data_IF_338438046849
#
_entry.id   IF_338438046849
#
_cell.length_a   1.000
_cell.length_b   1.000
_cell.length_c   1.000
_cell.angle_alpha   90.00
_cell.angle_beta   90.00
_cell.angle_gamma   90.00
#
_symmetry.space_group_name_H-M   'P 1'
#
loop_
_entity.id
_entity.type
_entity.pdbx_description
1 polymer ?
#
# COMPACT_ATOMS: atom_id res chain seq x y z
N UNK A 1 8.63 36.39 -4.79
CA UNK A 1 9.10 35.68 -3.88
C UNK A 1 8.99 34.26 -3.93
N UNK A 2 10.12 33.91 -5.11
CA UNK A 2 9.98 32.63 -5.46
C UNK A 2 11.10 31.97 -4.84
N UNK A 3 11.26 30.94 -4.17
CA UNK A 3 11.73 29.70 -4.24
C UNK A 3 11.85 28.78 -5.11
N UNK A 4 12.43 28.16 -5.84
CA UNK A 4 12.25 27.12 -6.93
C UNK A 4 12.42 25.68 -5.94
N UNK A 5 11.72 24.96 -5.90
CA UNK A 5 11.52 23.40 -5.69
C UNK A 5 11.75 22.63 -6.47
N UNK A 6 13.38 22.87 -7.19
CA UNK A 6 13.96 21.40 -7.55
C UNK A 6 15.36 21.59 -7.65
N UNK A 7 15.76 20.39 -7.15
CA UNK A 7 16.82 19.50 -7.14
C UNK A 7 16.67 18.46 -6.09
N UNK A 8 16.29 16.92 -6.72
CA UNK A 8 16.95 15.42 -6.44
C UNK A 8 16.70 15.05 -7.52
N UNK A 9 17.90 15.54 -8.79
CA UNK A 9 17.81 14.20 -9.18
C UNK A 9 19.14 13.47 -9.05
N UNK A 10 18.43 11.93 -9.28
CA UNK A 10 19.65 11.19 -9.55
C UNK A 10 20.22 10.25 -8.47
N UNK A 11 19.16 9.01 -8.40
CA UNK A 11 19.40 7.71 -9.13
C UNK A 11 18.64 7.30 -10.55
N UNK A 12 18.77 7.75 -11.26
CA UNK A 12 18.11 6.68 -12.31
C UNK A 12 18.50 5.40 -12.76
N UNK A 13 18.36 4.51 -12.31
CA UNK A 13 18.27 2.66 -12.57
C UNK A 13 17.94 1.99 -11.81
N UNK A 14 16.99 1.56 -11.98
CA UNK A 14 15.94 0.35 -12.00
C UNK A 14 14.84 0.90 -12.02
N UNK A 15 14.06 1.13 -13.05
CA UNK A 15 12.81 0.99 -13.61
C UNK A 15 12.85 0.36 -14.57
N UNK A 16 12.65 -1.17 -15.08
CA UNK A 16 12.14 -0.90 -16.44
C UNK A 16 10.53 -0.74 -16.99
N UNK A 17 10.75 0.70 -17.44
CA UNK A 17 9.08 0.68 -18.40
C UNK A 17 8.65 -0.35 -18.20
N UNK A 18 7.71 -0.72 -17.77
CA UNK A 18 6.28 -1.55 -17.83
C UNK A 18 5.78 -1.29 -19.02
N UNK A 19 5.28 -2.38 -19.92
CA UNK A 19 4.40 -1.80 -20.82
C UNK A 19 3.74 -2.00 -20.80
N UNK A 20 2.81 -1.08 -21.13
CA UNK A 20 1.28 -1.24 -21.57
C UNK A 20 0.98 -2.56 -21.92
N UNK A 21 1.45 -3.45 -22.79
CA UNK A 21 1.29 -4.07 -23.31
C UNK A 21 1.90 -5.84 -22.15
N UNK A 22 2.57 -5.07 -21.12
CA UNK A 22 2.69 -6.53 -20.13
C UNK A 22 1.63 -5.79 -18.54
N UNK A 23 0.41 -5.66 -19.21
CA UNK A 23 -0.59 -5.32 -18.04
C UNK A 23 -1.22 -7.06 -17.67
N UNK A 24 -0.85 -8.05 -16.60
CA UNK A 24 -1.38 -8.91 -16.70
C UNK A 24 -2.77 -9.18 -16.89
N UNK A 25 -3.31 -10.18 -17.83
CA UNK A 25 -4.71 -10.91 -17.82
C UNK A 25 -4.88 -11.68 -16.93
N UNK A 26 -5.46 -11.22 -15.53
CA UNK A 26 -5.95 -12.32 -14.78
C UNK A 26 -4.50 -12.85 -13.99
N UNK A 27 -5.12 -12.29 -12.39
CA UNK A 27 -4.10 -13.03 -11.42
C UNK A 27 -2.54 -13.05 -10.97
N UNK A 28 -2.26 -12.42 -12.11
CA UNK A 28 -0.39 -12.16 -11.90
C UNK A 28 -0.10 -11.33 -10.76
N UNK A 29 0.29 -10.55 -9.57
CA UNK A 29 0.70 -9.76 -9.10
C UNK A 29 2.33 -9.28 -9.57
N UNK A 30 2.79 -8.15 -9.61
CA UNK A 30 3.43 -8.00 -10.03
C UNK A 30 4.54 -7.92 -8.03
N UNK A 31 5.51 -8.15 -8.54
CA UNK A 31 6.77 -8.03 -7.70
C UNK A 31 6.73 -6.55 -6.56
N UNK A 32 6.13 -5.91 -6.80
CA UNK A 32 5.76 -4.49 -6.36
C UNK A 32 5.01 -4.91 -5.67
N UNK A 33 3.37 -5.53 -6.16
CA UNK A 33 2.73 -5.60 -5.18
C UNK A 33 2.40 -6.84 -3.63
N UNK A 34 3.05 -7.66 -4.22
CA UNK A 34 3.34 -8.91 -3.40
C UNK A 34 3.95 -8.09 -2.02
N UNK A 35 5.11 -7.38 -2.29
CA UNK A 35 6.01 -7.04 -1.29
C UNK A 35 5.01 -5.78 -0.15
N UNK A 36 4.33 -5.46 -0.57
CA UNK A 36 3.40 -4.33 0.06
C UNK A 36 1.79 -5.64 0.49
N UNK A 37 1.60 -5.83 -0.15
CA UNK A 37 0.85 -6.74 0.70
C UNK A 37 1.31 -8.02 1.37
N UNK A 38 2.48 -8.51 1.75
CA UNK A 38 3.19 -8.87 2.85
C UNK A 38 2.86 -7.95 3.75
N UNK A 39 3.99 -6.79 3.82
CA UNK A 39 3.88 -5.95 4.38
C UNK A 39 3.03 -5.40 5.57
N UNK A 40 1.71 -5.08 4.38
CA UNK A 40 0.13 -4.88 4.79
C UNK A 40 -0.40 -6.20 5.83
N UNK A 41 -0.27 -6.98 5.27
CA UNK A 41 -0.79 -8.10 6.00
C UNK A 41 0.17 -8.93 7.03
N UNK A 42 1.99 -8.78 7.36
CA UNK A 42 2.36 -9.20 8.15
C UNK A 42 2.09 -7.69 9.55
N UNK A 43 1.99 -6.46 9.33
CA UNK A 43 1.44 -5.68 10.01
C UNK A 43 0.25 -5.69 11.07
N UNK A 44 -1.07 -5.64 10.00
CA UNK A 44 -1.93 -6.21 10.65
C UNK A 44 -2.39 -7.17 11.43
N UNK A 45 -2.05 -8.50 10.85
CA UNK A 45 -1.78 -9.59 11.91
C UNK A 45 -1.35 -9.84 13.20
N UNK A 46 -0.32 -8.87 13.40
CA UNK A 46 0.56 -8.73 14.86
C UNK A 46 -0.41 -7.69 15.38
N UNK A 47 -1.09 -6.96 14.63
CA UNK A 47 -2.13 -5.71 15.46
C UNK A 47 -2.91 -6.64 16.41
N UNK A 48 -4.03 -7.20 15.34
CA UNK A 48 -4.88 -7.83 15.36
C UNK A 48 -5.41 -9.25 16.57
N UNK A 49 -6.55 -9.21 16.84
CA UNK A 49 -6.86 -10.64 17.96
C UNK A 49 -7.30 -11.73 17.08
N UNK A 50 -7.87 -11.42 16.02
CA UNK A 50 -8.48 -12.62 14.74
C UNK A 50 -7.57 -12.69 13.52
N UNK A 51 -6.18 -13.05 13.31
CA UNK A 51 -5.34 -13.39 12.63
C UNK A 51 -6.09 -13.83 11.10
N UNK A 52 -6.92 -14.81 11.51
CA UNK A 52 -7.80 -15.34 10.96
C UNK A 52 -8.77 -14.87 9.76
N UNK A 53 -9.14 -14.08 10.58
CA UNK A 53 -9.83 -12.73 9.95
C UNK A 53 -9.75 -11.55 8.80
N UNK A 54 -8.27 -11.55 8.70
CA UNK A 54 -7.51 -10.41 8.12
C UNK A 54 -7.55 -11.18 6.41
N UNK A 55 -8.12 -10.57 5.17
CA UNK A 55 -7.94 -10.56 4.21
C UNK A 55 -7.33 -8.74 3.95
N UNK A 56 -6.42 -9.15 2.69
CA UNK A 56 -6.05 -8.02 2.18
C UNK A 56 -6.38 -7.95 0.03
N UNK A 57 -7.23 -7.67 -0.28
CA UNK A 57 -7.66 -7.31 -1.82
C UNK A 57 -7.30 -6.07 -2.45
N UNK A 58 -6.34 -6.22 -3.46
CA UNK A 58 -6.26 -5.08 -4.19
C UNK A 58 -7.25 -4.57 -5.22
N UNK A 59 -7.71 -2.97 -5.07
CA UNK A 59 -8.90 -2.82 -6.13
C UNK A 59 -7.85 -1.78 -6.82
N UNK A 60 -7.18 -2.19 -8.30
CA UNK A 60 -7.00 -1.44 -9.18
C UNK A 60 -7.94 -0.50 -9.47
N UNK A 61 -7.46 0.99 -9.49
CA UNK A 61 -8.09 2.50 -9.47
C UNK A 61 -7.17 2.91 -10.95
N UNK A 62 -7.77 3.82 -11.43
CA UNK A 62 -7.38 4.56 -12.87
C UNK A 62 -6.00 5.25 -12.58
N UNK A 63 -5.79 5.93 -11.40
CA UNK A 63 -4.75 6.27 -10.81
C UNK A 63 -3.35 5.96 -9.84
N UNK A 64 -4.02 4.72 -9.09
CA UNK A 64 -3.51 4.15 -7.77
C UNK A 64 -3.70 2.35 -7.66
N UNK A 65 -3.26 1.81 -7.07
CA UNK A 65 -3.59 1.03 -6.61
C UNK A 65 -3.95 0.71 -5.27
N UNK A 66 -5.18 0.70 -4.64
CA UNK A 66 -6.16 0.80 -3.30
C UNK A 66 -6.12 -0.85 -2.13
N UNK A 67 -5.57 -1.34 -1.53
CA UNK A 67 -5.57 -2.02 -0.48
C UNK A 67 -6.25 -2.18 0.35
N UNK A 68 -7.24 -3.20 -0.16
CA UNK A 68 -8.34 -3.00 1.03
C UNK A 68 -8.14 -4.15 2.10
N UNK A 69 -8.04 -3.77 3.44
CA UNK A 69 -7.87 -4.70 4.80
C UNK A 69 -9.29 -5.02 4.97
N UNK A 70 -9.31 -6.06 5.13
CA UNK A 70 -10.80 -6.46 5.41
C UNK A 70 -9.93 -7.09 6.85
N UNK A 71 -10.85 -6.87 8.20
CA UNK A 71 -10.72 -7.60 9.71
C UNK A 71 -11.73 -7.82 10.31
N UNK A 72 -11.53 -8.29 11.34
CA UNK A 72 -12.82 -8.71 11.98
C UNK A 72 -13.33 -7.37 12.55
N UNK A 73 -14.35 -7.45 12.82
CA UNK A 73 -15.43 -5.84 13.65
C UNK A 73 -14.68 -5.36 14.83
N UNK A 74 -14.46 -6.39 15.88
CA UNK A 74 -13.44 -6.02 17.39
C UNK A 74 -12.18 -5.41 16.92
N UNK A 75 -11.98 -5.97 16.05
CA UNK A 75 -10.14 -5.52 15.64
C UNK A 75 -10.32 -4.16 14.87
N UNK A 76 -11.23 -3.95 14.59
CA UNK A 76 -11.11 -2.45 13.01
C UNK A 76 -10.32 -1.63 14.36
N UNK A 77 -11.39 -1.11 15.44
CA UNK A 77 -10.48 -0.52 16.05
C UNK A 77 -9.30 0.04 16.88
N UNK A 78 -8.35 -1.52 16.79
CA UNK A 78 -7.06 -1.42 17.08
C UNK A 78 -6.63 -1.16 15.77
N UNK A 79 -6.59 -1.52 14.34
CA UNK A 79 -6.13 -0.90 13.31
C UNK A 79 -6.11 0.12 13.09
N UNK A 80 -7.28 0.62 13.34
CA UNK A 80 -7.39 2.07 12.60
C UNK A 80 -6.92 2.78 14.11
N UNK A 81 -6.74 2.46 15.26
CA UNK A 81 -6.30 3.16 16.41
C UNK A 81 -6.54 4.79 16.78
N UNK A 82 -6.32 5.34 17.96
CA UNK A 82 -6.87 5.87 18.41
C UNK A 82 -6.95 7.45 17.41
N UNK A 83 -7.65 8.05 17.09
CA UNK A 83 -7.72 9.16 16.33
C UNK A 83 -7.17 8.86 14.58
N UNK A 84 -7.12 7.54 14.50
CA UNK A 84 -6.83 6.82 13.67
C UNK A 84 -5.04 6.88 13.21
N UNK A 85 -5.00 7.25 14.51
CA UNK A 85 -2.70 7.26 14.13
C UNK A 85 -2.35 6.14 13.50
N UNK A 86 -3.00 4.76 13.79
CA UNK A 86 -2.19 3.14 13.59
C UNK A 86 -2.47 3.24 12.04
N UNK A 87 -3.93 3.74 11.67
CA UNK A 87 -3.94 3.89 9.97
C UNK A 87 -2.91 4.77 9.15
N UNK A 88 -2.78 6.21 9.93
CA UNK A 88 -1.92 6.83 9.44
C UNK A 88 -0.48 6.74 9.11
N UNK A 89 -0.18 5.38 10.25
CA UNK A 89 1.47 5.41 10.50
C UNK A 89 1.65 3.89 9.27
N UNK A 90 0.39 3.54 9.13
CA UNK A 90 0.25 2.42 7.97
C UNK A 90 0.51 3.47 6.73
N UNK A 91 -0.29 3.98 6.22
CA UNK A 91 -0.15 5.15 5.22
C UNK A 91 1.15 5.87 5.07
N UNK A 92 2.19 6.18 6.18
CA UNK A 92 3.01 6.51 6.12
C UNK A 92 3.70 5.83 5.98
N UNK A 93 3.75 4.66 6.13
CA UNK A 93 5.01 3.31 5.25
C UNK A 93 4.65 3.11 3.56
N UNK A 94 3.45 2.68 3.68
CA UNK A 94 2.79 2.61 2.30
C UNK A 94 3.37 3.70 1.37
N UNK A 95 3.32 4.66 1.49
CA UNK A 95 3.65 6.20 0.83
C UNK A 95 5.55 6.11 1.16
N UNK A 96 6.13 5.56 2.15
CA UNK A 96 7.41 5.33 2.03
C UNK A 96 7.48 4.30 0.97
N UNK A 97 7.20 3.26 0.44
CA UNK A 97 7.08 2.53 -0.26
C UNK A 97 7.17 2.52 -1.68
N UNK A 98 6.00 3.24 -1.92
CA UNK A 98 5.38 3.88 -3.16
C UNK A 98 6.34 4.78 -4.02
N UNK A 99 7.06 5.86 -3.07
CA UNK A 99 8.44 6.61 -3.53
C UNK A 99 8.97 5.53 -4.17
N UNK A 100 9.50 4.55 -3.94
CA UNK A 100 10.63 3.84 -4.40
C UNK A 100 10.00 2.88 -5.74
N UNK A 101 8.97 2.88 -6.03
CA UNK A 101 8.09 2.17 -6.90
C UNK A 101 7.45 2.91 -8.37
N UNK A 102 7.15 3.97 -8.26
CA UNK A 102 6.20 4.71 -8.91
C UNK A 102 5.15 4.60 -8.91
N UNK A 103 4.59 3.82 -8.12
CA UNK A 103 3.19 3.07 -8.00
C UNK A 103 2.10 4.25 -6.98
N UNK A 104 1.27 4.62 -7.22
CA UNK A 104 0.60 5.41 -6.10
C UNK A 104 -0.42 4.02 -5.12
N UNK A 105 -0.10 4.41 -3.98
CA UNK A 105 -0.62 3.27 -3.13
C UNK A 105 -1.47 3.87 -1.85
N UNK A 106 -2.87 3.50 -2.06
CA UNK A 106 -3.81 3.47 -1.26
C UNK A 106 -4.35 2.85 0.04
N UNK A 107 -4.79 2.93 1.21
CA UNK A 107 -4.83 1.85 1.98
C UNK A 107 -6.75 2.45 1.89
N UNK A 108 -7.28 1.34 2.01
CA UNK A 108 -8.64 0.98 3.20
C UNK A 108 -8.95 0.09 4.04
N UNK A 109 -9.42 0.53 5.42
CA UNK A 109 -9.64 -0.86 6.61
C UNK A 109 -11.30 -0.75 6.69
N UNK A 110 -11.80 -2.11 6.30
CA UNK A 110 -13.18 -1.77 6.42
C UNK A 110 -13.66 -3.32 7.69
N UNK A 111 -14.33 -3.72 7.52
CA UNK A 111 -15.21 -4.71 8.67
C UNK A 111 -15.27 -5.86 7.69
#
# INVERSE_FOLDING_TARGET
MSAPRDEFAADAAVNPAVDPADLPQGDELTIGQERVLELISYVVVNLVSHPADVTVDILHRQDRDVYQVKVNPEDLGRVIGKGGQTARALRVLLTAVSARTDQRIGLDIVE
#
